data_IF_921624924301
#
_entry.id   IF_921624924301
#
_cell.length_a   1.000
_cell.length_b   1.000
_cell.length_c   1.000
_cell.angle_alpha   90.00
_cell.angle_beta   90.00
_cell.angle_gamma   90.00
#
_symmetry.space_group_name_H-M   'P 1'
#
loop_
_entity.id
_entity.type
_entity.pdbx_description
1 polymer ?
#
# COMPACT_ATOMS: atom_id res chain seq x y z
N UNK A 1 -27.38 13.07 10.90
CA UNK A 1 -27.41 11.89 9.78
C UNK A 1 -26.17 11.17 9.61
N UNK A 2 -26.36 9.49 9.99
CA UNK A 2 -25.41 8.75 10.37
C UNK A 2 -24.86 8.73 8.52
N UNK A 3 -23.67 8.77 8.29
CA UNK A 3 -22.60 8.78 7.00
C UNK A 3 -22.78 7.14 7.30
N UNK A 4 -23.50 6.67 5.95
CA UNK A 4 -23.05 5.36 5.26
C UNK A 4 -21.67 4.84 5.17
N UNK A 5 -21.29 3.76 5.92
CA UNK A 5 -19.80 3.23 5.48
C UNK A 5 -19.64 3.27 4.15
N UNK A 6 -19.37 4.38 3.72
CA UNK A 6 -18.16 4.11 2.25
C UNK A 6 -17.90 2.82 1.78
N UNK A 7 -18.53 1.89 1.02
CA UNK A 7 -18.02 1.28 0.49
C UNK A 7 -17.16 1.38 -0.90
N UNK A 8 -15.74 0.60 -0.50
CA UNK A 8 -14.77 1.21 -1.18
C UNK A 8 -14.48 0.06 -2.04
N UNK A 9 -15.00 -0.24 -3.56
CA UNK A 9 -14.22 -0.83 -4.11
C UNK A 9 -12.91 -0.45 -4.98
N UNK A 10 -11.94 -1.32 -4.76
CA UNK A 10 -10.27 -1.14 -5.66
C UNK A 10 -10.14 -1.82 -6.30
N UNK A 11 -10.39 -1.53 -7.46
CA UNK A 11 -9.44 -2.57 -9.11
C UNK A 11 -8.10 -2.01 -9.18
N UNK A 12 -7.10 -2.98 -8.76
CA UNK A 12 -6.04 -3.01 -9.59
C UNK A 12 -6.00 -3.97 -11.04
N UNK A 13 -5.79 -2.96 -12.16
CA UNK A 13 -5.42 -3.83 -13.35
C UNK A 13 -4.23 -4.49 -13.31
N UNK A 14 -3.63 -4.05 -13.10
CA UNK A 14 -1.99 -4.75 -13.49
C UNK A 14 -1.32 -5.10 -12.14
N UNK A 15 -0.62 -5.41 -11.35
CA UNK A 15 0.68 -6.37 -10.77
C UNK A 15 1.79 -6.27 -11.41
N UNK A 16 2.52 -5.16 -11.60
CA UNK A 16 3.75 -5.38 -12.13
C UNK A 16 4.76 -6.05 -11.39
N UNK A 17 4.96 -7.40 -11.45
CA UNK A 17 6.42 -7.99 -10.27
C UNK A 17 7.69 -8.11 -11.02
N UNK A 18 8.43 -7.39 -10.93
CA UNK A 18 10.17 -7.36 -11.73
C UNK A 18 10.87 -8.29 -10.77
N UNK A 19 11.83 -8.89 -11.43
CA UNK A 19 12.87 -9.90 -10.29
C UNK A 19 12.13 -10.83 -9.71
N UNK A 20 10.79 -11.36 -9.83
CA UNK A 20 10.25 -12.11 -9.11
C UNK A 20 10.26 -13.28 -9.44
N UNK A 21 10.09 -14.27 -8.99
CA UNK A 21 9.96 -15.68 -10.48
C UNK A 21 8.29 -16.03 -10.30
N UNK A 22 8.17 -16.59 -11.45
CA UNK A 22 7.03 -16.36 -11.82
C UNK A 22 6.03 -17.56 -11.34
N UNK A 23 6.24 -18.54 -10.17
CA UNK A 23 5.50 -19.51 -9.33
C UNK A 23 5.53 -18.55 -7.63
N UNK A 24 6.18 -17.07 -7.87
CA UNK A 24 5.74 -16.28 -6.64
C UNK A 24 4.87 -15.05 -7.06
N UNK A 25 4.17 -14.80 -8.17
CA UNK A 25 3.95 -13.47 -8.34
C UNK A 25 2.18 -13.69 -8.37
N UNK A 26 1.49 -14.88 -8.24
CA UNK A 26 0.19 -14.97 -7.69
C UNK A 26 -0.16 -14.60 -6.09
N UNK A 27 0.52 -15.99 -5.47
CA UNK A 27 0.92 -15.62 -4.17
C UNK A 27 1.25 -14.38 -3.37
N UNK A 28 1.97 -13.73 -4.25
CA UNK A 28 2.14 -12.16 -4.01
C UNK A 28 0.79 -11.35 -4.14
N UNK A 29 0.50 -11.39 -5.35
CA UNK A 29 -1.23 -10.67 -5.84
C UNK A 29 -1.74 -11.01 -4.71
N UNK A 30 -2.22 -12.16 -4.56
CA UNK A 30 -3.22 -12.77 -3.47
C UNK A 30 -2.98 -11.84 -1.83
N UNK A 31 -1.74 -12.20 -1.64
CA UNK A 31 -1.69 -11.62 -0.54
C UNK A 31 -1.78 -9.89 -0.87
N UNK A 32 -1.67 -8.97 -1.31
CA UNK A 32 -1.84 -7.78 -1.59
C UNK A 32 -3.27 -7.63 -1.47
N UNK A 33 -4.13 -8.19 -2.26
CA UNK A 33 -5.35 -8.00 -2.03
C UNK A 33 -5.82 -8.34 -1.13
N UNK A 34 -5.29 -9.45 -0.10
CA UNK A 34 -5.96 -9.50 1.32
C UNK A 34 -5.59 -8.70 1.86
N UNK A 35 -4.43 -8.24 2.35
CA UNK A 35 -3.87 -7.04 3.22
C UNK A 35 -4.90 -5.45 2.89
N UNK A 36 -4.97 -5.47 1.61
CA UNK A 36 -4.62 -3.83 1.25
C UNK A 36 -6.68 -3.87 1.54
N UNK A 37 -7.67 -5.24 1.52
CA UNK A 37 -8.71 -5.34 2.32
C UNK A 37 -8.41 -4.95 3.49
N UNK A 38 -7.74 -5.84 4.10
CA UNK A 38 -7.92 -5.46 5.78
C UNK A 38 -7.57 -4.02 6.28
N UNK A 39 -6.39 -3.49 5.28
CA UNK A 39 -5.70 -2.24 5.80
C UNK A 39 -6.79 -1.07 5.69
N UNK A 40 -7.94 -1.44 4.51
CA UNK A 40 -8.80 -0.20 3.59
C UNK A 40 -10.07 -0.42 5.18
N UNK A 41 -10.28 -1.72 5.31
CA UNK A 41 -10.95 -2.32 6.59
C UNK A 41 -11.30 -1.56 7.70
N UNK A 42 -9.81 -1.78 8.33
CA UNK A 42 -9.49 -1.05 9.68
C UNK A 42 -9.20 0.15 9.77
N UNK A 43 -9.00 0.87 8.95
CA UNK A 43 -8.13 2.34 9.12
C UNK A 43 -8.57 3.12 7.82
N UNK A 44 -9.37 2.46 7.13
CA UNK A 44 -10.16 3.43 5.86
C UNK A 44 -9.53 3.91 4.77
N UNK A 45 -9.49 4.79 4.20
CA UNK A 45 -9.02 5.27 3.06
C UNK A 45 -8.84 7.10 3.58
N UNK A 46 -7.64 7.54 4.19
CA UNK A 46 -7.91 9.34 4.70
C UNK A 46 -7.36 9.98 3.21
N UNK A 47 -8.29 11.00 3.14
CA UNK A 47 -8.21 11.76 1.71
C UNK A 47 -9.24 11.10 0.74
N UNK A 48 -9.77 10.44 0.59
CA UNK A 48 -11.00 10.03 0.00
C UNK A 48 -12.53 10.54 0.55
N UNK A 49 -12.64 11.70 0.96
CA UNK A 49 -13.41 12.52 1.15
C UNK A 49 -14.14 12.90 0.55
N UNK A 50 -15.79 12.09 0.16
CA UNK A 50 -16.04 12.15 -0.38
C UNK A 50 -16.93 12.17 -1.89
N UNK A 51 -15.52 11.70 -2.86
CA UNK A 51 -15.51 11.99 -4.12
C UNK A 51 -14.73 11.11 -4.86
N UNK A 52 -15.26 10.68 -5.68
CA UNK A 52 -13.93 10.56 -6.90
C UNK A 52 -12.39 10.99 -7.12
N UNK A 53 -11.73 9.95 -6.70
CA UNK A 53 -9.66 10.32 -6.79
C UNK A 53 -9.57 9.84 -7.73
N UNK A 54 -9.16 10.52 -9.20
CA UNK A 54 -8.65 10.50 -10.20
C UNK A 54 -6.99 10.49 -9.87
N UNK A 55 -6.36 9.57 -9.32
CA UNK A 55 -4.95 9.48 -9.37
C UNK A 55 -4.13 8.97 -10.27
N UNK A 56 -4.04 9.92 -11.34
CA UNK A 56 -3.18 9.75 -12.84
C UNK A 56 -1.61 8.77 -12.41
N UNK A 57 -1.22 8.92 -11.67
CA UNK A 57 0.14 7.93 -10.70
C UNK A 57 -0.03 8.36 -9.31
N UNK A 58 0.25 6.82 -8.51
CA UNK A 58 0.13 6.72 -7.35
C UNK A 58 2.02 6.47 -7.34
N UNK A 59 2.52 6.90 -6.21
CA UNK A 59 4.17 6.22 -5.53
C UNK A 59 3.94 5.88 -5.00
N UNK A 60 4.00 4.48 -4.90
CA UNK A 60 3.71 3.17 -3.34
C UNK A 60 5.33 3.66 -2.57
N UNK A 61 5.73 4.69 -3.04
CA UNK A 61 7.35 4.34 -1.96
C UNK A 61 8.26 3.08 -2.39
N UNK A 62 9.57 3.21 -1.40
CA UNK A 62 10.18 1.90 -1.40
C UNK A 62 9.82 1.02 -0.08
N UNK A 63 10.05 -0.30 -0.34
CA UNK A 63 10.22 -1.31 0.73
C UNK A 63 11.21 -2.06 0.45
N UNK A 64 11.92 -2.54 1.79
CA UNK A 64 13.05 -3.77 1.30
C UNK A 64 12.70 -5.14 1.52
N UNK A 65 12.97 -6.13 0.79
CA UNK A 65 12.81 -7.65 0.84
C UNK A 65 13.79 -7.71 1.56
N UNK A 66 13.57 -8.40 2.43
CA UNK A 66 14.68 -10.03 2.64
C UNK A 66 15.33 -10.71 1.73
N UNK A 67 16.49 -11.58 1.60
CA UNK A 67 16.29 -12.77 0.62
C UNK A 67 15.66 -13.74 1.01
N UNK A 68 15.08 -14.42 0.74
CA UNK A 68 14.44 -15.91 1.22
C UNK A 68 13.13 -14.87 1.45
N UNK A 69 12.55 -13.98 1.30
CA UNK A 69 11.11 -13.83 2.34
C UNK A 69 9.99 -14.42 1.70
N UNK A 70 9.38 -14.85 2.39
CA UNK A 70 8.09 -15.73 1.86
C UNK A 70 6.88 -14.76 1.00
N UNK A 71 6.35 -15.13 -0.42
CA UNK A 71 5.43 -14.52 -0.99
C UNK A 71 4.77 -13.28 -0.76
N UNK A 72 3.88 -14.17 0.35
CA UNK A 72 2.94 -13.87 1.21
C UNK A 72 3.40 -12.44 2.46
N UNK A 73 4.68 -12.52 2.90
CA UNK A 73 5.53 -11.21 3.74
C UNK A 73 5.88 -9.85 2.57
N UNK A 74 6.32 -10.24 1.29
CA UNK A 74 6.21 -9.64 0.36
C UNK A 74 4.70 -8.72 -0.06
N UNK A 75 3.72 -9.72 -0.43
CA UNK A 75 2.43 -9.19 -0.36
C UNK A 75 2.12 -7.81 0.95
N UNK A 76 2.26 -8.54 1.96
CA UNK A 76 2.10 -7.49 2.67
C UNK A 76 2.42 -6.38 3.14
N UNK A 77 3.93 -6.33 2.80
CA UNK A 77 4.92 -5.29 2.81
C UNK A 77 4.49 -4.23 1.86
N UNK A 78 4.33 -4.54 0.45
CA UNK A 78 3.76 -4.00 -0.52
C UNK A 78 2.79 -3.46 -0.50
N UNK A 79 1.57 -4.07 0.07
CA UNK A 79 0.28 -3.57 0.58
C UNK A 79 -0.10 -2.28 1.51
N UNK A 80 0.95 -2.50 2.61
CA UNK A 80 1.36 -1.73 4.08
C UNK A 80 1.84 -0.35 2.89
N UNK A 81 2.96 0.17 2.19
CA UNK A 81 3.09 0.70 1.36
C UNK A 81 2.08 1.73 0.19
N UNK A 82 1.66 0.80 -0.56
CA UNK A 82 0.24 1.93 -0.92
C UNK A 82 -0.27 2.47 -0.63
N UNK A 83 -0.96 1.05 0.85
CA UNK A 83 -2.10 2.06 1.74
C UNK A 83 -1.10 3.48 2.80
N UNK A 84 -0.19 3.71 3.19
CA UNK A 84 0.13 4.58 3.51
C UNK A 84 0.33 6.01 2.52
N UNK A 85 -0.30 5.53 1.31
CA UNK A 85 0.02 6.99 0.27
C UNK A 85 -1.47 7.14 0.47
N UNK A 86 -2.33 6.47 0.93
CA UNK A 86 -3.71 7.14 1.21
C UNK A 86 -4.12 7.12 2.97
N UNK A 87 -3.09 7.24 3.71
CA UNK A 87 -2.96 7.64 4.79
C UNK A 87 -2.95 9.23 4.98
N UNK A 88 -3.20 9.97 6.26
CA UNK A 88 -3.23 11.52 6.19
C UNK A 88 -1.34 11.66 6.46
N UNK A 89 -0.90 12.36 5.59
CA UNK A 89 0.60 12.87 5.90
C UNK A 89 0.76 13.37 7.34
N UNK A 90 1.31 12.06 8.45
CA UNK A 90 1.59 12.27 9.54
C UNK A 90 3.04 12.74 9.47
N UNK A 91 3.31 14.05 9.38
CA UNK A 91 4.51 14.96 10.20
C UNK A 91 5.61 13.80 9.92
N UNK A 92 6.16 13.79 8.89
CA UNK A 92 7.69 12.94 8.45
C UNK A 92 8.37 14.19 8.52
N UNK A 93 8.26 15.06 9.70
CA UNK A 93 9.76 16.16 9.94
C UNK A 93 10.71 15.82 11.30
N UNK A 94 11.17 14.93 10.79
CA UNK A 94 12.80 14.93 11.37
C UNK A 94 13.69 13.86 10.65
N UNK A 95 14.71 14.71 9.02
CA UNK A 95 15.89 14.17 9.13
C UNK A 95 16.65 14.31 10.40
N UNK A 96 17.27 12.92 10.54
CA UNK A 96 18.58 13.12 11.70
C UNK A 96 19.68 13.58 10.36
N UNK A 97 19.84 14.88 11.05
CA UNK A 97 20.84 15.42 10.90
C UNK A 97 22.19 14.59 10.75
N UNK A 98 23.37 13.83 10.14
CA UNK A 98 24.42 13.41 10.59
C UNK A 98 25.05 14.94 10.42
N UNK A 99 25.64 15.49 11.31
CA UNK A 99 26.52 16.44 11.22
C UNK A 99 27.78 15.49 11.31
N UNK A 100 28.68 15.94 10.79
CA UNK A 100 30.33 15.04 10.44
C UNK A 100 31.18 15.32 9.59
N UNK A 101 31.68 16.56 9.85
CA UNK A 101 33.12 16.88 9.47
C UNK A 101 33.16 17.99 9.86
#
# INVERSE_FOLDING_TARGET
>A
MALKPQAVELHIEELVLHGFAPGDRLSIGDSVQRELSRLIAERGLHGLAGGSLAIERLDGGAFQVAPGSRPGTIGTQLAGAIHRQFAPAAKMGAKPSRSGA
#
